data_IF_946243050043
#
_entry.id   IF_946243050043
#
_cell.length_a   1.000
_cell.length_b   1.000
_cell.length_c   1.000
_cell.angle_alpha   90.00
_cell.angle_beta   90.00
_cell.angle_gamma   90.00
#
_symmetry.space_group_name_H-M   'P 1'
#
loop_
_entity.id
_entity.type
_entity.pdbx_description
1 polymer ?
#
# COMPACT_ATOMS: atom_id res chain seq x y z
N UNK A 1 31.06 -11.18 12.45
CA UNK A 1 29.92 -12.04 12.11
C UNK A 1 28.75 -11.34 10.84
N UNK A 2 28.70 -11.66 10.01
CA UNK A 2 27.73 -11.13 8.78
C UNK A 2 26.14 -11.45 9.72
N UNK A 3 25.64 -10.52 10.35
CA UNK A 3 24.35 -10.36 9.97
C UNK A 3 23.41 -10.84 8.85
N UNK A 4 22.87 -12.20 9.14
CA UNK A 4 21.88 -12.59 7.55
C UNK A 4 20.85 -11.38 7.66
N UNK A 5 20.10 -11.03 6.59
CA UNK A 5 18.83 -10.71 6.15
C UNK A 5 17.98 -11.68 6.80
N UNK A 6 16.80 -11.32 7.80
CA UNK A 6 15.82 -11.47 7.86
C UNK A 6 14.60 -11.56 6.44
N UNK A 7 14.57 -13.23 6.20
CA UNK A 7 13.87 -13.21 5.05
C UNK A 7 12.18 -12.88 5.46
N UNK A 8 11.83 -12.87 6.65
CA UNK A 8 10.79 -12.08 7.33
C UNK A 8 10.43 -10.46 6.85
N UNK A 9 11.85 -9.94 7.03
CA UNK A 9 11.82 -8.27 6.74
C UNK A 9 11.75 -8.30 5.30
N UNK A 10 11.98 -9.46 4.02
CA UNK A 10 12.40 -8.73 3.08
C UNK A 10 10.91 -9.39 2.52
N UNK A 11 9.64 -10.46 2.86
CA UNK A 11 8.43 -10.52 2.16
C UNK A 11 7.82 -9.24 2.90
N UNK A 12 7.82 -8.88 4.26
CA UNK A 12 7.28 -7.58 4.66
C UNK A 12 7.51 -6.29 3.42
N UNK A 13 8.93 -6.18 3.23
CA UNK A 13 9.30 -5.31 2.11
C UNK A 13 8.49 -5.33 0.79
N UNK A 14 8.50 -6.59 0.41
CA UNK A 14 8.29 -6.92 -0.92
C UNK A 14 6.55 -6.84 -0.58
N UNK A 15 5.76 -7.01 0.48
CA UNK A 15 4.30 -6.90 0.20
C UNK A 15 4.09 -5.82 0.79
N UNK A 16 5.06 -4.66 1.32
CA UNK A 16 4.33 -3.33 1.45
C UNK A 16 4.38 -2.72 0.21
N UNK A 17 5.77 -3.20 -1.12
CA UNK A 17 6.56 -2.40 -1.42
C UNK A 17 4.56 -2.33 -3.36
N UNK A 18 4.96 -3.77 -3.03
CA UNK A 18 4.26 -4.55 -4.10
C UNK A 18 2.06 -3.78 -3.93
N UNK A 19 1.82 -3.83 -2.89
CA UNK A 19 0.68 -3.38 -2.23
C UNK A 19 0.15 -1.59 -2.07
N UNK A 20 1.47 -1.10 -2.08
CA UNK A 20 1.88 0.80 -2.60
C UNK A 20 1.73 1.15 -3.78
N UNK A 21 2.51 0.42 -4.68
CA UNK A 21 2.43 0.03 -6.29
C UNK A 21 1.08 -0.29 -6.80
N UNK A 22 -0.12 -1.36 -6.12
CA UNK A 22 -0.97 -1.55 -6.88
C UNK A 22 -1.40 -0.19 -6.49
N UNK A 23 -2.12 0.15 -5.00
CA UNK A 23 -2.50 1.55 -4.78
C UNK A 23 -2.40 2.22 -5.83
N UNK A 24 -1.14 3.01 -6.10
CA UNK A 24 -0.54 3.92 -6.79
C UNK A 24 -1.55 3.69 -8.52
N UNK A 25 -1.14 2.43 -8.67
CA UNK A 25 -1.62 2.42 -10.42
C UNK A 25 -2.91 2.43 -10.48
N UNK A 26 -3.92 2.11 -9.39
CA UNK A 26 -5.27 1.63 -8.98
C UNK A 26 -5.78 3.43 -9.38
N UNK A 27 -4.92 4.47 -8.71
CA UNK A 27 -5.32 5.85 -8.34
C UNK A 27 -5.03 6.20 -9.89
N UNK A 28 -3.57 6.09 -10.14
CA UNK A 28 -3.59 7.16 -11.71
C UNK A 28 -4.08 6.07 -12.94
N UNK A 29 -4.91 4.75 -12.53
CA UNK A 29 -5.91 4.34 -14.03
C UNK A 29 -7.13 5.18 -13.86
N UNK A 30 -7.83 5.10 -12.44
CA UNK A 30 -9.24 5.89 -12.28
C UNK A 30 -8.78 7.45 -13.26
N UNK A 31 -7.69 8.34 -12.22
CA UNK A 31 -7.48 9.73 -13.10
C UNK A 31 -7.14 9.92 -14.12
N UNK A 32 -6.66 8.74 -14.77
CA UNK A 32 -6.94 8.58 -16.30
C UNK A 32 -7.98 8.21 -16.92
N UNK A 33 -8.74 7.28 -16.73
CA UNK A 33 -10.07 7.14 -16.70
C UNK A 33 -11.16 8.45 -17.24
N UNK A 34 -10.85 8.94 -15.63
CA UNK A 34 -12.09 10.01 -15.53
C UNK A 34 -11.01 11.26 -16.83
N UNK A 35 -10.06 11.39 -16.46
CA UNK A 35 -9.38 12.35 -18.42
C UNK A 35 -9.82 12.03 -19.27
N UNK A 36 -9.90 11.10 -19.91
CA UNK A 36 -10.40 10.34 -20.86
C UNK A 36 -12.20 10.50 -21.25
N UNK A 37 -12.80 10.74 -20.12
CA UNK A 37 -14.14 10.93 -20.22
C UNK A 37 -14.87 9.60 -19.87
N UNK A 38 -14.31 8.81 -19.37
CA UNK A 38 -15.30 7.47 -19.00
C UNK A 38 -15.87 7.95 -18.07
N UNK A 39 -16.98 7.63 -18.30
CA UNK A 39 -18.09 8.18 -16.72
C UNK A 39 -17.72 6.59 -15.73
N UNK A 40 -17.25 7.54 -14.34
CA UNK A 40 -16.98 7.00 -13.42
C UNK A 40 -18.09 7.16 -12.66
N UNK A 41 -19.53 6.65 -12.61
CA UNK A 41 -20.59 6.75 -11.74
C UNK A 41 -20.29 5.80 -10.69
N UNK A 42 -20.82 5.80 -9.42
CA UNK A 42 -21.09 5.29 -8.32
C UNK A 42 -21.53 3.69 -8.56
N UNK A 43 -22.24 3.22 -9.45
CA UNK A 43 -22.74 2.42 -9.85
C UNK A 43 -22.03 1.43 -11.44
N UNK A 44 -20.75 2.50 -11.76
CA UNK A 44 -19.67 1.90 -12.79
C UNK A 44 -19.19 0.47 -12.67
N UNK A 45 -19.05 -0.57 -12.94
CA UNK A 45 -18.38 -1.76 -12.49
C UNK A 45 -16.77 -1.46 -12.22
N UNK A 46 -16.47 -0.15 -13.10
CA UNK A 46 -14.72 0.13 -12.59
C UNK A 46 -14.30 0.99 -11.70
N UNK A 47 -15.57 1.40 -11.53
CA UNK A 47 -15.17 2.16 -9.73
C UNK A 47 -15.49 1.31 -8.74
N UNK A 48 -16.59 -0.09 -8.75
CA UNK A 48 -16.25 -0.61 -7.72
C UNK A 48 -15.23 -1.46 -7.47
N UNK A 49 -14.71 -2.19 -8.88
CA UNK A 49 -13.55 -2.94 -9.02
C UNK A 49 -12.02 -2.03 -8.28
N UNK A 50 -12.00 -0.31 -8.95
CA UNK A 50 -10.99 0.68 -7.94
C UNK A 50 -11.34 0.18 -6.48
N UNK A 51 -12.25 0.88 -6.39
CA UNK A 51 -12.64 0.66 -5.07
C UNK A 51 -12.25 -0.71 -4.16
N UNK A 52 -12.22 -1.55 -4.44
CA UNK A 52 -12.21 -3.22 -4.39
C UNK A 52 -10.35 -3.45 -4.07
N UNK A 53 -9.86 -2.85 -4.83
CA UNK A 53 -8.62 -3.57 -5.22
C UNK A 53 -7.84 -2.01 -3.83
N UNK A 54 -8.19 -0.96 -3.92
CA UNK A 54 -7.34 -0.20 -2.70
C UNK A 54 -7.76 -0.90 -1.68
N UNK A 55 -9.01 -0.96 -1.28
CA UNK A 55 -9.23 -1.64 -0.07
C UNK A 55 -8.35 -3.01 -0.02
N UNK A 56 -8.33 -4.11 -0.83
CA UNK A 56 -7.36 -5.17 -0.67
C UNK A 56 -5.90 -4.83 -0.57
N UNK A 57 -5.60 -4.21 -0.91
CA UNK A 57 -4.16 -3.44 -1.08
C UNK A 57 -3.79 -2.78 0.67
N UNK A 58 -4.99 -2.53 0.91
CA UNK A 58 -5.02 -1.90 2.44
C UNK A 58 -4.61 -2.88 3.20
N UNK A 59 -5.67 -3.88 3.09
CA UNK A 59 -5.46 -4.71 4.22
C UNK A 59 -3.99 -5.70 4.05
N UNK A 60 -3.42 -5.62 2.70
CA UNK A 60 -1.86 -6.16 2.44
C UNK A 60 -1.20 -5.28 3.41
N UNK A 61 -1.59 -3.36 3.04
CA UNK A 61 -0.32 -3.11 3.48
C UNK A 61 -0.02 -3.41 5.70
N UNK A 62 -1.89 -3.29 5.75
CA UNK A 62 -1.29 -3.76 7.58
C UNK A 62 -1.01 -4.98 7.91
N UNK A 63 -0.96 -5.97 6.70
CA UNK A 63 -0.24 -6.87 6.76
C UNK A 63 1.16 -7.27 6.63
N UNK A 64 1.67 -6.30 5.43
CA UNK A 64 3.07 -5.75 5.39
C UNK A 64 3.42 -5.20 7.09
N UNK A 65 3.00 -3.79 7.29
CA UNK A 65 3.09 -3.68 8.93
C UNK A 65 3.06 -4.70 9.74
N UNK A 66 2.15 -5.39 10.01
CA UNK A 66 2.74 -6.12 10.76
C UNK A 66 3.64 -7.37 10.72
N UNK A 67 4.22 -7.96 9.47
CA UNK A 67 5.48 -8.34 9.49
C UNK A 67 6.67 -7.33 9.65
N UNK A 68 6.50 -6.52 9.42
CA UNK A 68 7.73 -5.49 9.18
C UNK A 68 7.81 -4.93 11.00
N UNK A 69 6.93 -5.04 12.02
CA UNK A 69 7.10 -4.72 13.23
C UNK A 69 7.72 -6.59 13.99
N UNK A 70 7.21 -7.55 13.47
CA UNK A 70 7.78 -8.55 13.86
C UNK A 70 8.77 -8.89 13.30
N UNK A 71 9.78 -8.14 12.04
CA UNK A 71 10.64 -8.50 11.62
C UNK A 71 11.55 -7.76 12.69
N UNK A 72 11.32 -6.54 12.94
CA UNK A 72 12.02 -5.31 13.97
C UNK A 72 12.26 -6.37 15.06
N UNK A 73 11.80 -6.92 15.79
CA UNK A 73 11.71 -7.40 17.09
C UNK A 73 12.37 -9.33 16.98
N UNK A 74 12.70 -9.74 15.87
CA UNK A 74 13.86 -10.53 15.74
C UNK A 74 15.47 -10.25 15.98
N UNK A 75 15.15 -11.41 17.04
CA UNK A 75 17.11 -11.24 17.30
C UNK A 75 17.81 -11.62 16.43
N UNK A 76 19.15 -11.57 16.36
CA UNK A 76 20.59 -11.87 15.25
C UNK A 76 19.79 -11.67 14.13
N UNK A 77 19.21 -10.99 12.81
CA UNK A 77 19.20 -10.45 12.15
C UNK A 77 18.83 -9.11 11.78
N UNK A 78 19.60 -8.59 10.63
CA UNK A 78 19.45 -7.20 9.92
C UNK A 78 18.12 -6.43 9.97
N UNK A 79 17.64 -5.61 10.70
CA UNK A 79 16.80 -5.43 10.89
C UNK A 79 15.89 -3.48 9.92
N UNK A 80 16.85 -3.47 8.48
CA UNK A 80 17.07 -2.82 7.60
C UNK A 80 15.54 -2.55 6.94
N UNK A 81 15.07 -4.03 6.33
CA UNK A 81 13.89 -4.55 5.85
C UNK A 81 13.00 -4.48 6.51
N UNK A 82 12.59 -4.07 7.64
CA UNK A 82 11.72 -4.64 8.54
C UNK A 82 10.95 -3.23 8.76
N UNK A 83 12.24 -1.66 9.07
CA UNK A 83 11.73 -0.31 9.17
C UNK A 83 11.60 -0.39 7.89
N UNK A 84 12.31 -0.08 6.47
CA UNK A 84 11.65 0.21 5.25
C UNK A 84 10.42 -0.07 5.08
N UNK A 85 10.05 -1.56 5.73
CA UNK A 85 8.18 -2.27 5.24
C UNK A 85 7.56 -0.97 6.31
N UNK A 86 7.32 -0.99 7.50
CA UNK A 86 6.69 -0.54 8.33
C UNK A 86 6.79 1.28 7.83
N UNK A 87 8.11 2.11 7.73
CA UNK A 87 8.10 3.46 6.71
C UNK A 87 7.34 3.36 5.44
N UNK A 88 7.44 2.51 4.63
CA UNK A 88 6.75 2.39 3.47
C UNK A 88 5.15 2.32 3.64
N UNK A 89 4.55 1.06 4.77
CA UNK A 89 3.07 0.72 4.79
C UNK A 89 2.89 1.89 5.42
N UNK A 90 3.14 2.76 6.59
CA UNK A 90 2.57 4.30 7.18
C UNK A 90 2.31 5.22 6.11
N UNK A 91 3.87 5.70 5.33
CA UNK A 91 3.59 6.58 4.14
C UNK A 91 2.70 6.32 3.54
N UNK A 92 2.37 4.87 3.12
CA UNK A 92 1.42 4.85 2.08
C UNK A 92 0.20 4.57 2.56
N UNK A 93 -0.15 4.48 3.77
CA UNK A 93 -1.55 4.46 4.29
C UNK A 93 -2.05 5.84 4.74
N UNK A 94 -1.17 6.88 5.32
CA UNK A 94 -0.99 8.19 5.16
C UNK A 94 -1.66 8.72 3.67
N UNK A 95 -0.53 8.58 2.99
CA UNK A 95 -1.01 9.09 1.11
C UNK A 95 -1.71 8.86 1.10
N UNK A 96 -2.69 7.62 1.15
CA UNK A 96 -3.92 6.83 0.58
C UNK A 96 -5.19 8.06 1.38
N UNK A 97 -4.72 8.04 3.09
CA UNK A 97 -5.66 9.09 3.65
C UNK A 97 -6.09 10.12 3.11
N UNK A 98 -4.79 10.76 2.87
CA UNK A 98 -4.95 12.10 2.44
C UNK A 98 -5.44 12.59 0.68
N UNK A 99 -5.40 11.63 0.08
CA UNK A 99 -6.22 11.50 -1.09
C UNK A 99 -7.12 10.98 -1.08
N UNK A 100 -7.98 10.33 -0.15
CA UNK A 100 -9.33 10.13 -0.14
C UNK A 100 -10.17 11.50 0.67
N UNK A 101 -9.34 12.08 1.26
CA UNK A 101 -9.73 13.32 2.27
C UNK A 101 -10.01 14.42 0.67
N UNK A 102 -8.68 14.61 0.37
CA UNK A 102 -8.62 15.71 -0.93
C UNK A 102 -9.93 15.25 -1.87
N UNK A 103 -10.28 13.79 -2.28
CA UNK A 103 -11.57 13.79 -3.04
C UNK A 103 -12.70 14.09 -2.43
N UNK A 104 -12.90 13.99 -1.26
CA UNK A 104 -13.81 14.43 -0.39
C UNK A 104 -14.19 15.51 0.27
N UNK A 105 -13.56 16.44 -0.03
CA UNK A 105 -13.42 18.05 -0.02
C UNK A 105 -13.44 18.90 -1.57
N UNK A 106 -13.06 17.61 -2.62
CA UNK A 106 -13.69 18.05 -3.86
C UNK A 106 -14.81 17.50 -4.75
N UNK A 107 -15.05 16.42 -3.96
CA UNK A 107 -16.45 15.99 -4.30
C UNK A 107 -17.86 16.73 -3.77
#
# INVERSE_FOLDING_TARGET
MELKHSGLGIAAFCLALGCALIMLLSVIGASVAAINGVEMNEDSPLSLMVGLVIICAGFGQLIALALGVAAAFMPATKKVFGILAIVISIGSVIGMGMLVIAGLMMG
#
